data_IF_066543094436
#
_entry.id   IF_066543094436
#
_cell.length_a   1.000
_cell.length_b   1.000
_cell.length_c   1.000
_cell.angle_alpha   90.00
_cell.angle_beta   90.00
_cell.angle_gamma   90.00
#
_symmetry.space_group_name_H-M   'P 1'
#
loop_
_entity.id
_entity.type
_entity.pdbx_description
1 polymer ?
#
# COMPACT_ATOMS: atom_id res chain seq x y z
N UNK A 1 12.51 -21.13 -0.49
CA UNK A 1 11.50 -21.31 -1.16
C UNK A 1 11.10 -19.78 -1.21
N UNK A 2 10.19 -19.87 -2.37
CA UNK A 2 9.63 -18.12 -2.71
C UNK A 2 8.97 -17.27 -1.70
N UNK A 3 8.90 -16.54 -1.82
CA UNK A 3 8.21 -15.74 -0.58
C UNK A 3 7.00 -15.30 -1.53
N UNK A 4 5.50 -15.95 -0.47
CA UNK A 4 4.15 -15.48 -1.01
C UNK A 4 3.59 -14.28 -0.87
N UNK A 5 3.04 -13.23 -2.02
CA UNK A 5 3.02 -11.92 -1.64
C UNK A 5 1.55 -11.58 -1.87
N UNK A 6 0.87 -10.91 -0.78
CA UNK A 6 -0.73 -10.65 -1.47
C UNK A 6 -0.18 -9.08 -1.40
N UNK A 7 -1.09 -8.53 -2.40
CA UNK A 7 -0.93 -7.33 -2.77
C UNK A 7 -2.52 -6.60 -2.71
N UNK A 8 -2.73 -6.20 -1.85
CA UNK A 8 -3.87 -5.04 -1.26
C UNK A 8 -3.82 -3.48 -2.03
N UNK A 9 -4.64 -3.81 -3.50
CA UNK A 9 -4.07 -2.45 -4.17
C UNK A 9 -3.08 -2.46 -5.68
N UNK A 10 -3.13 -3.61 -5.96
CA UNK A 10 -2.28 -4.12 -7.04
C UNK A 10 -2.19 -3.10 -8.69
N UNK A 11 -2.86 -2.62 -8.33
CA UNK A 11 -3.27 -1.34 -9.74
C UNK A 11 -3.05 0.02 -9.57
N UNK A 12 -2.75 0.08 -7.78
CA UNK A 12 -2.16 1.49 -7.20
C UNK A 12 -0.73 1.59 -8.31
N UNK A 13 -0.26 3.03 -7.84
CA UNK A 13 0.57 3.19 -7.57
C UNK A 13 1.98 2.39 -7.40
N UNK A 14 2.04 2.43 -6.05
CA UNK A 14 3.08 1.35 -5.03
C UNK A 14 2.74 0.02 -5.60
N UNK A 15 1.19 -0.29 -5.82
CA UNK A 15 1.37 -1.93 -6.11
C UNK A 15 1.99 -2.58 -7.28
N UNK A 16 1.79 -1.60 -8.46
CA UNK A 16 2.15 -1.71 -9.94
C UNK A 16 4.24 -1.63 -9.66
N UNK A 17 4.90 -1.16 -8.76
CA UNK A 17 5.76 -1.13 -8.56
C UNK A 17 6.54 -2.26 -7.72
N UNK A 18 5.50 -2.61 -6.73
CA UNK A 18 5.66 -4.06 -5.82
C UNK A 18 5.76 -5.38 -7.13
N UNK A 19 5.05 -5.03 -8.11
CA UNK A 19 4.78 -6.08 -8.73
C UNK A 19 5.70 -5.95 -10.55
N UNK A 20 6.47 -5.35 -10.07
CA UNK A 20 8.03 -4.86 -11.04
C UNK A 20 9.51 -5.64 -10.39
N UNK A 21 9.21 -5.44 -8.78
CA UNK A 21 10.05 -5.44 -7.89
C UNK A 21 10.05 -7.53 -8.17
N UNK A 22 9.22 -7.41 -8.03
CA UNK A 22 8.48 -9.27 -8.12
C UNK A 22 8.97 -10.02 -9.49
N UNK A 23 8.81 -8.88 -10.48
CA UNK A 23 9.36 -9.28 -12.05
C UNK A 23 10.99 -9.50 -12.09
N UNK A 24 11.38 -8.84 -11.21
CA UNK A 24 13.05 -9.18 -11.56
C UNK A 24 13.61 -9.62 -10.33
N UNK A 25 13.01 -10.28 -9.70
CA UNK A 25 12.89 -11.32 -8.45
C UNK A 25 12.24 -12.17 -8.09
N UNK A 26 12.21 -12.82 -9.23
CA UNK A 26 11.20 -14.37 -9.43
C UNK A 26 12.03 -15.48 -8.83
N UNK A 27 13.09 -15.36 -8.61
CA UNK A 27 13.85 -16.17 -7.51
C UNK A 27 13.41 -15.85 -6.22
N UNK A 28 12.99 -14.82 -5.84
CA UNK A 28 12.61 -14.75 -4.54
C UNK A 28 11.14 -14.58 -3.94
N UNK A 29 10.17 -13.89 -5.15
CA UNK A 29 9.09 -13.14 -4.69
C UNK A 29 8.49 -13.79 -5.64
N UNK A 30 6.84 -14.29 -5.30
CA UNK A 30 5.99 -14.41 -5.83
C UNK A 30 4.33 -13.88 -5.49
N UNK A 31 3.54 -13.36 -6.97
CA UNK A 31 2.52 -12.84 -6.41
C UNK A 31 1.23 -13.78 -5.71
N UNK A 32 0.93 -14.21 -4.94
CA UNK A 32 0.16 -15.29 -4.48
C UNK A 32 -1.64 -14.83 -4.91
N UNK A 33 -1.74 -13.37 -4.34
CA UNK A 33 -2.74 -12.79 -4.51
C UNK A 33 -2.69 -10.86 -4.59
N UNK A 34 -3.70 -10.63 -5.83
CA UNK A 34 -3.72 -9.15 -6.13
C UNK A 34 -4.98 -8.76 -5.83
N UNK A 35 -5.13 -7.32 -5.48
CA UNK A 35 -6.51 -7.18 -5.47
C UNK A 35 -6.37 -5.55 -6.09
N UNK A 36 -7.71 -5.40 -5.99
CA UNK A 36 -8.19 -3.86 -6.50
C UNK A 36 -9.07 -3.39 -6.19
N UNK A 37 -9.92 -1.79 -6.10
CA UNK A 37 -11.03 -1.59 -5.85
C UNK A 37 -12.10 -1.87 -7.10
N UNK A 38 -11.80 -1.13 -8.06
CA UNK A 38 -12.98 -0.38 -9.49
C UNK A 38 -11.94 -1.11 -10.96
N UNK A 39 -10.71 -1.01 -10.79
CA UNK A 39 -9.68 -1.30 -11.84
C UNK A 39 -9.63 -3.03 -12.17
N UNK A 40 -11.01 -2.86 -12.83
CA UNK A 40 -10.87 -4.47 -13.03
C UNK A 40 -10.23 -5.23 -14.37
N UNK A 41 -10.22 -4.22 -15.32
CA UNK A 41 -9.77 -4.62 -16.44
C UNK A 41 -8.09 -4.82 -16.17
N UNK A 42 -7.92 -3.60 -15.91
CA UNK A 42 -5.93 -3.84 -14.99
C UNK A 42 -5.66 -5.24 -14.42
N UNK A 43 -6.63 -5.56 -13.34
CA UNK A 43 -6.27 -6.74 -12.30
C UNK A 43 -6.69 -7.81 -13.29
N UNK A 44 -7.35 -7.80 -14.03
CA UNK A 44 -7.23 -9.32 -14.98
C UNK A 44 -6.26 -8.95 -15.76
N UNK A 45 -5.49 -8.18 -16.50
CA UNK A 45 -4.84 -8.23 -16.79
C UNK A 45 -3.32 -8.30 -16.15
N UNK A 46 -2.92 -7.71 -14.98
CA UNK A 46 -2.38 -8.26 -13.81
C UNK A 46 -2.00 -9.77 -13.74
N UNK A 47 -3.60 -10.37 -13.37
CA UNK A 47 -3.51 -12.00 -12.65
C UNK A 47 -3.01 -12.90 -14.20
N UNK A 48 -2.96 -12.35 -15.44
CA UNK A 48 -2.42 -12.94 -16.84
C UNK A 48 -1.18 -13.17 -16.51
N UNK A 49 -0.60 -11.86 -15.95
CA UNK A 49 0.64 -11.54 -16.14
C UNK A 49 1.57 -12.51 -14.66
N UNK A 50 1.16 -12.28 -14.10
CA UNK A 50 1.38 -12.46 -13.05
C UNK A 50 0.96 -14.16 -12.08
N UNK A 51 0.13 -14.63 -12.92
CA UNK A 51 -0.96 -15.82 -12.82
C UNK A 51 -0.92 -16.18 -11.10
N UNK A 52 -1.68 -15.40 -10.27
CA UNK A 52 -1.52 -15.42 -8.99
C UNK A 52 -2.80 -16.33 -8.56
N UNK A 53 -2.35 -16.98 -6.92
CA UNK A 53 -3.34 -18.11 -6.63
C UNK A 53 -5.23 -17.13 -6.94
N UNK A 54 -4.72 -16.45 -6.51
CA UNK A 54 -6.29 -15.93 -6.45
C UNK A 54 -6.25 -14.44 -6.34
N UNK A 55 -7.57 -13.74 -6.69
CA UNK A 55 -7.35 -12.40 -7.28
C UNK A 55 -8.78 -11.47 -6.40
N UNK A 56 -8.80 -10.82 -5.79
CA UNK A 56 -10.05 -9.48 -5.03
C UNK A 56 -10.22 -8.71 -5.97
N UNK A 57 -11.88 -8.79 -6.02
CA UNK A 57 -12.29 -6.92 -6.38
C UNK A 57 -12.88 -6.63 -5.17
N UNK A 58 -12.99 -5.83 -4.92
CA UNK A 58 -13.28 -4.85 -3.58
C UNK A 58 -14.91 -4.40 -3.75
N UNK A 59 -15.20 -3.65 -4.71
CA UNK A 59 -16.27 -3.68 -5.04
C UNK A 59 -16.95 -4.65 -5.96
N UNK A 60 -18.25 -5.25 -5.46
CA UNK A 60 -18.78 -6.07 -6.02
C UNK A 60 -19.40 -6.51 -7.14
N UNK A 61 -20.00 -5.13 -7.55
CA UNK A 61 -20.18 -4.83 -8.59
C UNK A 61 -19.53 -4.97 -10.02
N UNK A 62 -17.97 -5.38 -9.57
CA UNK A 62 -17.30 -5.86 -10.78
C UNK A 62 -17.22 -7.40 -10.31
N UNK A 63 -17.57 -8.16 -9.98
CA UNK A 63 -17.05 -9.35 -9.95
C UNK A 63 -17.91 -10.55 -11.20
N UNK A 64 -18.70 -10.25 -11.48
CA UNK A 64 -19.21 -11.18 -13.00
C UNK A 64 -17.86 -10.83 -13.70
N UNK A 65 -17.81 -9.38 -14.27
CA UNK A 65 -16.75 -9.06 -14.91
C UNK A 65 -15.29 -9.52 -15.41
N UNK A 66 -15.06 -9.38 -13.90
CA UNK A 66 -13.54 -10.16 -13.65
C UNK A 66 -13.75 -12.08 -13.96
N UNK A 67 -14.78 -12.42 -13.35
CA UNK A 67 -15.00 -13.76 -13.70
C UNK A 67 -15.03 -14.11 -15.58
N UNK A 68 -15.92 -13.42 -15.37
CA UNK A 68 -15.66 -13.15 -17.72
C UNK A 68 -14.22 -13.22 -18.54
N UNK A 69 -13.73 -11.97 -17.45
CA UNK A 69 -12.41 -11.56 -18.08
C UNK A 69 -11.03 -12.81 -17.84
N UNK A 70 -11.43 -14.06 -16.88
CA UNK A 70 -10.41 -14.95 -16.69
C UNK A 70 -11.12 -16.16 -16.55
N UNK A 71 -12.49 -16.68 -17.40
CA UNK A 71 -12.67 -17.59 -17.47
C UNK A 71 -11.63 -18.40 -18.23
N UNK A 72 -10.78 -18.21 -18.89
CA UNK A 72 -9.82 -19.05 -19.51
C UNK A 72 -8.20 -19.28 -18.68
N UNK A 73 -8.87 -19.07 -17.03
CA UNK A 73 -7.50 -18.81 -16.25
C UNK A 73 -8.44 -19.98 -14.98
N UNK A 74 -8.64 -20.97 -15.11
CA UNK A 74 -9.53 -21.66 -14.12
C UNK A 74 -9.16 -21.78 -12.73
N UNK A 75 -7.64 -21.84 -13.03
CA UNK A 75 -6.47 -22.13 -11.43
C UNK A 75 -6.04 -20.36 -10.77
N UNK A 76 -7.40 -19.57 -11.09
CA UNK A 76 -6.99 -18.12 -10.56
C UNK A 76 -8.08 -18.38 -9.65
N UNK A 77 -8.37 -18.31 -8.57
CA UNK A 77 -9.51 -18.24 -7.83
C UNK A 77 -10.07 -16.71 -7.80
N UNK A 78 -11.16 -16.15 -8.20
CA UNK A 78 -11.55 -15.35 -7.96
C UNK A 78 -12.92 -14.57 -7.14
N UNK A 79 -12.57 -13.35 -5.93
CA UNK A 79 -13.45 -13.17 -5.22
C UNK A 79 -13.85 -11.55 -5.14
N UNK A 80 -14.94 -11.31 -4.06
CA UNK A 80 -15.28 -10.14 -4.66
C UNK A 80 -15.71 -9.23 -2.88
N UNK A 81 -15.87 -8.38 -2.56
CA UNK A 81 -16.00 -7.12 -1.18
C UNK A 81 -15.00 -7.59 -0.51
N UNK A 82 -15.24 -6.89 0.65
CA UNK A 82 -14.58 -6.20 1.55
C UNK A 82 -14.46 -7.21 2.49
N UNK A 83 -15.04 -7.79 2.58
CA UNK A 83 -15.02 -9.19 3.42
C UNK A 83 -13.88 -10.19 3.07
N UNK A 84 -14.19 -10.17 1.45
CA UNK A 84 -12.95 -11.23 0.85
C UNK A 84 -11.62 -10.61 1.19
N UNK A 85 -11.28 -9.53 0.90
CA UNK A 85 -10.15 -8.76 1.44
C UNK A 85 -9.21 -8.99 2.64
N UNK A 86 -10.24 -9.10 3.99
CA UNK A 86 -10.20 -9.52 4.81
C UNK A 86 -9.92 -11.20 5.18
N UNK A 87 -10.17 -12.00 4.72
CA UNK A 87 -9.82 -13.18 4.79
C UNK A 87 -8.91 -14.05 3.65
N UNK A 88 -8.83 -13.57 2.71
CA UNK A 88 -7.97 -13.46 1.73
C UNK A 88 -6.12 -13.45 2.55
N UNK A 89 -5.92 -12.81 3.54
CA UNK A 89 -4.66 -12.11 3.56
C UNK A 89 -4.45 -13.00 5.09
N UNK A 90 -5.30 -13.57 5.46
CA UNK A 90 -5.02 -15.04 6.61
C UNK A 90 -4.75 -15.97 6.06
N UNK A 91 -4.86 -16.19 4.53
CA UNK A 91 -4.61 -17.71 3.79
C UNK A 91 -2.98 -18.43 4.31
N UNK A 92 -2.87 -19.45 4.67
CA UNK A 92 -1.70 -20.23 4.83
C UNK A 92 -0.40 -19.59 4.05
N UNK A 93 -0.56 -20.20 2.93
CA UNK A 93 0.64 -19.86 2.25
C UNK A 93 1.49 -18.29 1.98
N UNK A 94 0.65 -17.01 2.11
CA UNK A 94 1.04 -16.01 2.52
C UNK A 94 1.92 -15.55 3.54
N UNK A 95 3.21 -15.45 2.94
CA UNK A 95 4.22 -14.71 3.84
C UNK A 95 4.23 -13.41 4.24
N UNK A 96 4.17 -12.57 3.25
CA UNK A 96 3.60 -11.03 3.23
C UNK A 96 2.98 -10.45 2.85
N UNK A 97 2.00 -9.57 3.57
CA UNK A 97 1.29 -8.49 2.82
C UNK A 97 1.28 -7.39 2.56
N UNK A 98 1.58 -6.77 1.66
CA UNK A 98 1.57 -5.27 0.72
C UNK A 98 0.68 -4.70 1.39
N UNK A 99 0.39 -3.52 2.09
CA UNK A 99 -0.83 -2.84 2.19
C UNK A 99 -0.74 -1.57 1.42
N UNK A 100 -0.56 -1.46 0.00
CA UNK A 100 -0.81 -0.19 -0.77
C UNK A 100 -2.23 0.28 -0.74
N UNK A 101 -3.33 0.02 -0.40
CA UNK A 101 -4.88 1.06 -0.34
C UNK A 101 -4.95 2.49 0.29
N UNK A 102 -5.42 3.28 -0.33
CA UNK A 102 -5.64 4.33 -0.25
C UNK A 102 -6.87 4.43 1.18
N UNK A 103 -5.85 5.34 2.33
CA UNK A 103 -7.22 5.75 3.39
C UNK A 103 -7.30 4.44 4.24
N UNK A 104 -8.71 4.92 4.60
CA UNK A 104 -8.99 3.86 5.96
C UNK A 104 -9.54 2.80 5.40
N UNK A 105 -9.58 2.44 4.23
CA UNK A 105 -9.52 0.77 3.92
C UNK A 105 -9.04 -0.30 3.69
N UNK A 106 -7.79 0.29 3.98
CA UNK A 106 -6.74 -0.33 4.53
C UNK A 106 -6.90 -0.78 6.15
N UNK A 107 -7.20 -0.56 6.85
CA UNK A 107 -7.45 -0.78 8.15
C UNK A 107 -7.77 -2.44 8.67
N UNK A 108 -8.87 -2.50 8.32
CA UNK A 108 -9.28 -4.13 8.37
C UNK A 108 -8.82 -5.15 7.60
N UNK A 109 -8.33 -5.20 6.67
CA UNK A 109 -7.25 -6.13 5.80
C UNK A 109 -6.03 -6.26 6.77
N UNK A 110 -5.54 -4.91 7.05
CA UNK A 110 -4.09 -4.67 8.15
C UNK A 110 -4.23 -5.56 9.21
N UNK A 111 -5.44 -5.57 10.12
CA UNK A 111 -5.51 -5.97 11.39
C UNK A 111 -5.82 -7.77 11.29
N UNK A 112 -6.54 -7.93 10.10
CA UNK A 112 -6.57 -9.61 9.66
C UNK A 112 -5.01 -10.17 9.64
N UNK A 113 -4.51 -9.64 8.92
CA UNK A 113 -2.97 -10.17 8.29
C UNK A 113 -1.90 -10.10 9.31
N UNK A 114 -2.51 -9.36 10.67
CA UNK A 114 -1.52 -9.18 11.58
C UNK A 114 -2.34 -10.30 12.75
N UNK A 115 -3.02 -10.22 12.82
CA UNK A 115 -3.55 -11.54 13.55
C UNK A 115 -3.32 -12.92 13.09
N UNK A 116 -3.13 -12.92 11.75
CA UNK A 116 -2.80 -14.29 11.00
C UNK A 116 -1.09 -14.13 10.79
N UNK A 117 -0.18 -13.45 12.01
CA UNK A 117 1.18 -13.50 11.50
C UNK A 117 1.91 -13.37 10.41
N UNK A 118 1.48 -12.29 9.81
CA UNK A 118 2.03 -11.97 8.23
C UNK A 118 3.03 -10.98 8.65
N UNK A 119 3.98 -10.92 8.00
CA UNK A 119 4.52 -10.00 7.59
C UNK A 119 4.00 -8.92 6.96
N UNK A 120 3.38 -7.12 7.62
CA UNK A 120 3.02 -6.36 6.86
C UNK A 120 3.99 -5.12 6.23
N UNK A 121 3.79 -5.12 4.81
CA UNK A 121 4.74 -4.37 4.00
C UNK A 121 3.75 -3.07 4.10
N UNK A 122 4.34 -2.18 4.97
CA UNK A 122 2.95 -0.78 5.41
C UNK A 122 3.60 0.40 4.17
N UNK A 123 2.73 0.67 2.98
CA UNK A 123 2.29 1.74 2.59
C UNK A 123 1.31 2.58 2.85
N UNK A 124 0.77 2.01 3.37
CA UNK A 124 -1.07 2.92 3.66
C UNK A 124 -0.86 3.22 5.20
N UNK A 125 -0.25 4.48 4.98
CA UNK A 125 0.33 5.04 6.51
C UNK A 125 -0.90 5.57 6.91
N UNK A 126 -1.93 6.07 6.55
CA UNK A 126 -2.62 6.43 7.16
C UNK A 126 -3.90 5.18 8.23
N UNK A 127 -3.54 4.01 7.83
CA UNK A 127 -3.55 3.09 8.57
C UNK A 127 -2.81 3.25 10.43
N UNK A 128 -1.81 3.70 10.72
CA UNK A 128 -1.03 3.93 11.46
C UNK A 128 -1.76 5.41 12.32
N UNK A 129 -2.06 6.63 11.54
CA UNK A 129 -2.81 7.71 11.87
C UNK A 129 -4.01 7.60 12.72
N UNK A 130 -5.27 7.05 12.39
CA UNK A 130 -6.32 6.01 12.42
C UNK A 130 -6.07 5.18 13.90
N UNK A 131 -5.24 4.11 13.54
CA UNK A 131 -5.32 3.35 14.54
C UNK A 131 -3.93 2.73 14.87
N UNK A 132 -2.79 3.60 15.07
CA UNK A 132 -1.36 3.62 15.38
C UNK A 132 -1.41 2.73 16.57
N UNK A 133 -1.63 3.21 17.46
CA UNK A 133 -1.60 2.51 19.01
C UNK A 133 -2.24 0.93 18.98
N UNK A 134 -3.51 0.60 18.20
CA UNK A 134 -3.75 -0.86 18.11
C UNK A 134 -3.11 -1.13 17.01
N UNK A 135 -2.74 -0.97 16.11
CA UNK A 135 -1.69 -1.67 15.00
C UNK A 135 -0.59 -2.35 15.95
N UNK A 136 0.53 -1.50 16.38
CA UNK A 136 1.47 -1.49 16.98
C UNK A 136 1.24 -2.40 18.34
N UNK A 137 0.06 -2.48 19.28
CA UNK A 137 0.32 -3.34 19.85
C UNK A 137 -0.52 -4.76 19.39
N UNK A 138 -1.29 -5.41 18.41
CA UNK A 138 -1.31 -6.19 17.55
C UNK A 138 -0.30 -6.51 16.81
N UNK A 139 0.61 -6.07 16.39
CA UNK A 139 1.95 -6.25 15.93
C UNK A 139 2.76 -6.90 16.43
N UNK A 140 3.06 -6.19 18.23
CA UNK A 140 4.03 -6.71 18.77
C UNK A 140 2.88 -8.32 19.47
N UNK A 141 1.63 -8.28 20.06
CA UNK A 141 0.93 -9.53 20.33
C UNK A 141 1.19 -10.56 19.69
N UNK A 142 0.93 -10.40 18.25
CA UNK A 142 1.11 -11.28 16.86
C UNK A 142 2.23 -11.64 16.77
N UNK A 143 3.18 -11.34 16.53
CA UNK A 143 5.03 -11.32 16.34
C UNK A 143 4.88 -11.03 14.98
N UNK A 144 3.88 -9.80 14.50
CA UNK A 144 3.81 -9.90 13.12
C UNK A 144 4.62 -8.41 13.00
N UNK A 145 5.68 -8.47 12.28
CA UNK A 145 6.70 -6.93 11.90
C UNK A 145 5.65 -6.49 11.13
N UNK A 146 6.22 -4.64 11.10
CA UNK A 146 5.78 -4.14 10.17
C UNK A 146 6.99 -3.78 9.87
N UNK A 147 7.11 -3.73 8.27
CA UNK A 147 7.86 -2.94 7.34
C UNK A 147 7.46 -2.11 6.57
N UNK A 148 8.32 -0.70 7.30
CA UNK A 148 7.74 0.76 5.88
C UNK A 148 8.27 0.61 4.61
N UNK A 149 7.29 1.18 3.97
CA UNK A 149 7.12 0.89 2.40
C UNK A 149 7.02 2.39 2.27
N UNK A 150 6.60 3.21 2.76
CA UNK A 150 6.60 4.83 2.70
C UNK A 150 8.00 5.04 2.99
N UNK A 151 8.16 6.25 1.37
CA UNK A 151 9.89 6.71 1.34
C UNK A 151 10.48 7.41 2.83
N UNK A 152 9.99 7.91 2.96
CA UNK A 152 10.63 8.80 4.36
C UNK A 152 10.56 7.78 5.69
N UNK A 153 9.62 7.18 5.80
CA UNK A 153 9.61 6.01 7.23
C UNK A 153 10.73 4.73 6.96
N UNK A 154 10.62 4.31 5.78
CA UNK A 154 11.47 3.56 5.09
C UNK A 154 13.28 3.92 5.05
N UNK A 155 13.24 5.25 4.58
CA UNK A 155 14.89 5.90 5.26
C UNK A 155 14.88 6.30 6.74
N UNK A 156 14.02 6.37 7.49
CA UNK A 156 14.42 6.50 9.02
C UNK A 156 14.56 5.31 9.18
N UNK A 157 13.91 4.07 8.95
CA UNK A 157 13.46 2.37 9.19
C UNK A 157 15.56 2.19 8.92
N UNK A 158 15.65 2.37 7.46
CA UNK A 158 16.99 2.00 7.15
C UNK A 158 18.24 2.66 7.77
N UNK A 159 18.20 4.21 8.11
CA UNK A 159 19.26 4.43 9.04
C UNK A 159 19.51 4.39 10.39
N UNK A 160 18.64 4.00 11.35
CA UNK A 160 18.97 2.87 12.12
C UNK A 160 18.85 1.33 12.48
N UNK A 161 18.82 1.02 11.04
CA UNK A 161 18.94 -0.77 11.25
C UNK A 161 20.53 -1.01 11.52
N UNK A 162 20.92 -1.54 12.33
CA UNK A 162 22.26 -1.92 12.57
C UNK A 162 22.95 -1.24 14.01
N UNK A 163 22.23 0.06 14.28
CA UNK A 163 22.68 0.85 15.21
C UNK A 163 22.73 0.48 16.78
N UNK A 164 21.91 -0.43 17.23
CA UNK A 164 21.86 -0.88 18.44
C UNK A 164 21.09 0.26 19.31
N UNK A 165 22.05 0.39 20.31
CA UNK A 165 21.61 1.13 21.74
C UNK A 165 21.60 2.68 21.49
N UNK A 166 22.37 3.05 19.86
CA UNK A 166 22.63 4.40 20.34
C UNK A 166 21.22 5.55 20.00
N UNK A 167 21.73 6.13 20.90
CA UNK A 167 20.63 7.49 21.03
C UNK A 167 19.90 7.76 19.91
N UNK A 168 18.80 8.23 19.27
CA UNK A 168 18.47 9.34 18.71
C UNK A 168 18.29 10.17 19.20
N UNK A 169 19.30 11.41 18.57
CA UNK A 169 19.14 12.33 18.91
C UNK A 169 18.45 13.49 18.41
N UNK A 170 17.76 13.53 17.04
CA UNK A 170 16.60 14.09 16.29
C UNK A 170 16.34 13.50 15.15
N UNK A 171 14.94 13.41 14.48
CA UNK A 171 14.62 13.16 13.38
C UNK A 171 14.55 13.83 12.34
N UNK A 172 15.12 14.15 11.15
CA UNK A 172 15.11 14.96 10.51
C UNK A 172 14.32 14.36 9.21
N UNK A 173 13.08 14.71 9.36
CA UNK A 173 11.84 14.48 7.99
C UNK A 173 11.75 15.11 6.96
N UNK A 174 12.39 14.74 5.42
CA UNK A 174 12.16 15.43 4.77
C UNK A 174 11.09 15.73 3.63
N UNK A 175 10.94 16.60 2.83
CA UNK A 175 9.86 17.16 2.25
C UNK A 175 9.83 17.75 1.06
N UNK A 176 9.00 17.39 0.06
CA UNK A 176 9.49 18.11 -1.78
C UNK A 176 8.63 19.49 -1.48
N UNK A 177 8.09 19.63 -0.20
CA UNK A 177 7.29 20.96 -0.07
C UNK A 177 5.98 21.01 -1.03
N UNK A 178 5.58 20.25 -1.92
CA UNK A 178 4.92 20.52 -3.21
C UNK A 178 4.67 21.63 -3.93
N UNK A 179 3.46 21.98 -4.90
CA UNK A 179 3.86 23.24 -5.50
C UNK A 179 3.69 24.42 -4.91
N UNK A 180 3.37 24.88 -4.09
CA UNK A 180 3.34 26.31 -3.11
C UNK A 180 4.43 26.07 -2.47
N UNK A 181 5.68 25.48 -2.23
CA UNK A 181 6.34 25.54 -1.17
C UNK A 181 7.43 27.25 -1.71
N UNK A 182 7.32 28.03 -2.45
CA UNK A 182 7.41 29.34 -2.90
C UNK A 182 6.45 29.91 -2.59
N UNK A 183 5.43 29.93 -2.16
CA UNK A 183 4.20 30.63 -2.29
C UNK A 183 3.74 31.97 -1.14
N UNK A 184 3.66 32.82 -1.30
CA UNK A 184 3.91 33.43 0.13
C UNK A 184 1.53 33.08 0.30
N UNK A 185 1.37 33.76 1.78
CA UNK A 185 0.12 33.15 2.11
C UNK A 185 -1.15 33.91 1.18
N UNK A 186 -0.47 35.20 0.81
CA UNK A 186 -1.19 35.98 -0.47
C UNK A 186 -1.79 35.13 -1.37
N UNK A 187 -0.79 34.52 -2.04
CA UNK A 187 -0.74 33.70 -3.26
C UNK A 187 -1.69 32.60 -3.33
N UNK A 188 -1.32 31.92 -2.33
CA UNK A 188 -2.30 30.88 -1.35
C UNK A 188 -3.37 30.75 -1.01
N UNK A 189 -3.88 32.48 -1.04
CA UNK A 189 -5.38 32.55 -1.12
C UNK A 189 -6.74 31.97 -2.26
N UNK A 190 -5.15 32.12 -3.47
CA UNK A 190 -6.13 32.33 -5.07
C UNK A 190 -5.74 30.56 -5.81
N UNK A 191 -5.08 29.64 -4.69
CA UNK A 191 -4.96 28.45 -5.28
C UNK A 191 -5.84 27.56 -5.60
N UNK A 192 -6.18 26.73 -6.54
CA UNK A 192 -7.25 26.12 -6.56
C UNK A 192 -6.82 24.38 -6.67
N UNK A 193 -7.74 23.22 -6.52
CA UNK A 193 -7.35 22.27 -6.44
C UNK A 193 -6.67 21.84 -8.07
N UNK A 194 -7.11 22.62 -8.99
CA UNK A 194 -5.82 22.17 -10.20
C UNK A 194 -4.88 21.98 -10.25
N UNK A 195 -4.39 23.49 -9.27
CA UNK A 195 -3.05 23.89 -9.43
C UNK A 195 -2.45 23.28 -8.39
N UNK A 196 -3.31 22.67 -6.96
CA UNK A 196 -2.20 21.17 -5.98
C UNK A 196 -2.20 19.99 -7.04
N UNK A 197 -2.49 19.57 -8.12
CA UNK A 197 -2.37 18.69 -9.03
C UNK A 197 -1.36 19.07 -9.41
N UNK A 198 -0.76 19.96 -9.73
CA UNK A 198 0.84 20.19 -10.60
C UNK A 198 1.97 20.34 -9.61
N UNK A 199 1.72 18.55 -9.28
CA UNK A 199 3.86 18.59 -8.58
C UNK A 199 5.20 18.87 -9.15
N UNK A 200 5.71 19.76 -8.75
CA UNK A 200 6.92 20.54 -9.51
C UNK A 200 7.97 18.99 -9.50
N UNK A 201 8.00 18.02 -9.28
CA UNK A 201 9.08 16.88 -9.47
C UNK A 201 8.10 15.81 -10.15
N UNK A 202 7.38 15.27 -9.49
CA UNK A 202 6.78 13.95 -9.43
C UNK A 202 4.96 13.99 -10.17
N UNK A 203 5.43 12.53 -11.12
CA UNK A 203 3.98 12.41 -11.73
C UNK A 203 3.59 11.17 -10.81
N UNK A 204 2.66 11.25 -10.17
CA UNK A 204 1.91 10.87 -8.87
C UNK A 204 0.43 10.52 -9.21
N UNK A 205 -0.35 9.81 -8.14
CA UNK A 205 -1.54 9.83 -8.21
C UNK A 205 -2.42 10.76 -7.55
N UNK A 206 -3.28 11.35 -7.63
CA UNK A 206 -4.24 12.68 -7.55
C UNK A 206 -4.33 12.48 -5.73
N UNK A 207 -4.49 11.72 -4.89
CA UNK A 207 -4.37 11.95 -3.90
C UNK A 207 -3.27 12.26 -2.80
N UNK A 208 -2.10 11.48 -3.51
CA UNK A 208 -0.71 12.32 -2.90
C UNK A 208 -0.33 13.03 -3.20
N UNK A 209 -0.51 13.71 -4.80
CA UNK A 209 -0.11 14.74 -5.47
C UNK A 209 -0.82 15.95 -4.74
N UNK A 210 -2.40 16.22 -3.70
CA UNK A 210 -2.79 16.98 -3.54
C UNK A 210 -2.72 16.57 -1.70
N UNK A 211 -1.87 16.16 -1.02
CA UNK A 211 -1.43 15.98 0.05
C UNK A 211 0.15 16.39 0.43
N UNK A 212 0.61 16.37 -1.03
CA UNK A 212 1.85 16.77 -0.99
C UNK A 212 1.49 18.58 -0.91
N UNK A 213 0.66 18.96 -1.69
CA UNK A 213 0.55 20.44 -1.99
C UNK A 213 -0.07 21.32 -0.87
N UNK A 214 -0.47 20.37 0.12
CA UNK A 214 -1.10 20.85 1.21
C UNK A 214 -0.27 20.47 2.46
N UNK A 215 0.44 20.01 2.80
CA UNK A 215 1.75 19.10 3.35
C UNK A 215 1.31 17.76 4.31
N UNK A 216 -0.18 17.67 3.99
CA UNK A 216 -0.28 16.70 4.66
C UNK A 216 0.59 15.28 4.98
N UNK A 217 0.99 15.11 3.82
CA UNK A 217 1.67 13.73 3.61
C UNK A 217 2.45 13.60 4.37
N UNK A 218 3.21 14.79 4.76
CA UNK A 218 4.04 15.40 6.06
C UNK A 218 3.52 15.15 7.38
N UNK A 219 2.19 15.75 7.42
CA UNK A 219 1.25 15.64 8.82
C UNK A 219 0.97 13.94 9.23
N UNK A 220 0.46 13.07 8.07
CA UNK A 220 0.52 11.98 8.17
C UNK A 220 1.91 10.62 9.00
N UNK A 221 2.73 11.35 8.14
CA UNK A 221 4.13 10.20 8.55
C UNK A 221 4.47 11.16 9.96
N UNK A 222 4.42 12.29 10.83
CA UNK A 222 4.46 12.94 11.51
C UNK A 222 3.80 12.55 13.36
N UNK A 223 2.50 12.22 12.57
CA UNK A 223 1.13 11.39 13.63
C UNK A 223 2.05 9.59 14.07
#
# INVERSE_FOLDING_TARGET
MKKQICILGSTGSIGTQALDVISQHRDLYEAYCLTANNRVDELAAQARKYNPAAVVIANDAHYERLKELLADKPDIKVYAGAEALCQIVEAEPIDMVLTAMVGFSGLAPTIHAIKAHKKICLANKETLVVAGELICRLAAEHHAPILPVDSEHSAIFQSIVGEGDNPIEKILLTASGGPFRKFTLDQMRTVTAADALKHPTWDMGAKITIDSASMMNKGFEVI
#
